data_IF_502250729817
#
_entry.id   IF_502250729817
#
_cell.length_a   1.000
_cell.length_b   1.000
_cell.length_c   1.000
_cell.angle_alpha   90.00
_cell.angle_beta   90.00
_cell.angle_gamma   90.00
#
_symmetry.space_group_name_H-M   'P 1'
#
loop_
_entity.id
_entity.type
_entity.pdbx_description
1 polymer ?
#
# COMPACT_ATOMS: atom_id res chain seq x y z
N UNK A 1 -12.55 9.01 20.76
CA UNK A 1 -11.48 8.80 19.77
C UNK A 1 -11.80 9.41 19.05
N UNK A 2 -11.07 10.66 18.62
CA UNK A 2 -10.99 11.48 17.53
C UNK A 2 -11.36 10.88 15.88
N UNK A 3 -12.03 11.02 14.78
CA UNK A 3 -12.03 10.35 14.15
C UNK A 3 -10.75 10.71 13.23
N UNK A 4 -10.07 9.86 12.90
CA UNK A 4 -8.35 9.83 11.99
C UNK A 4 -9.08 10.36 10.50
N UNK A 5 -9.96 10.32 9.79
CA UNK A 5 -10.51 10.72 9.08
C UNK A 5 -11.01 12.70 8.78
N UNK A 6 -11.20 13.11 9.96
CA UNK A 6 -11.25 14.51 9.97
C UNK A 6 -9.77 14.76 10.41
N UNK A 7 -8.54 14.47 10.63
CA UNK A 7 -7.67 15.39 11.06
C UNK A 7 -6.45 15.19 10.11
N UNK A 8 -6.58 13.94 9.03
CA UNK A 8 -5.31 13.74 7.92
C UNK A 8 -5.79 14.48 6.58
N UNK A 9 -7.26 15.09 6.84
CA UNK A 9 -7.66 16.52 5.67
C UNK A 9 -7.63 17.71 5.88
N UNK A 10 -7.21 18.73 5.81
CA UNK A 10 -6.95 19.83 5.60
C UNK A 10 -7.20 20.71 4.71
N UNK A 11 -7.29 22.06 4.55
CA UNK A 11 -8.25 22.94 3.27
C UNK A 11 -7.42 22.72 1.97
N UNK A 12 -8.14 21.87 0.96
CA UNK A 12 -7.82 22.23 0.17
C UNK A 12 -8.85 23.67 -0.30
N UNK A 13 -8.79 24.28 -1.93
CA UNK A 13 -9.49 25.32 -2.45
C UNK A 13 -10.81 25.67 -1.58
N UNK A 14 -11.24 24.10 -1.44
CA UNK A 14 -12.54 23.45 -1.55
C UNK A 14 -13.19 23.89 0.31
N UNK A 15 -12.12 23.83 1.15
CA UNK A 15 -12.60 23.63 2.52
C UNK A 15 -11.89 22.38 2.91
N UNK A 16 -11.74 21.33 2.57
CA UNK A 16 -11.08 20.24 3.01
C UNK A 16 -9.53 19.95 3.89
N UNK A 17 -9.52 19.77 4.46
CA UNK A 17 -8.11 19.32 5.03
C UNK A 17 -7.13 19.21 4.55
N UNK A 18 -6.02 19.62 4.27
CA UNK A 18 -5.07 19.05 3.46
C UNK A 18 -4.33 17.76 3.28
N UNK A 19 -4.29 16.90 2.76
CA UNK A 19 -3.51 15.49 2.72
C UNK A 19 -2.16 15.52 3.55
N UNK A 20 -1.80 14.78 4.13
CA UNK A 20 -0.61 14.38 4.79
C UNK A 20 -0.05 13.15 4.81
N UNK A 21 1.69 13.05 5.32
CA UNK A 21 2.48 11.97 5.00
C UNK A 21 2.43 11.37 6.14
N UNK A 22 1.89 10.21 6.69
CA UNK A 22 1.87 9.63 7.88
C UNK A 22 1.68 8.42 7.97
N UNK A 23 2.69 7.12 8.91
CA UNK A 23 2.01 6.35 9.08
C UNK A 23 1.06 5.89 8.86
N UNK A 24 0.29 6.08 10.34
CA UNK A 24 -1.08 6.44 10.32
C UNK A 24 -1.47 7.39 11.20
N UNK A 25 -2.46 7.66 11.83
CA UNK A 25 -3.08 8.90 12.79
C UNK A 25 -2.15 8.86 14.00
N UNK A 26 -1.96 7.64 14.86
CA UNK A 26 -1.08 8.22 15.83
C UNK A 26 0.22 8.59 15.78
N UNK A 27 0.78 8.59 14.30
CA UNK A 27 2.36 9.01 14.05
C UNK A 27 1.54 10.30 13.63
N UNK A 28 0.67 11.17 12.83
CA UNK A 28 0.49 12.22 13.04
C UNK A 28 0.02 12.78 13.91
N UNK A 29 -0.58 12.37 15.02
CA UNK A 29 -0.70 12.94 16.47
C UNK A 29 0.31 13.75 17.13
N UNK A 30 1.56 12.78 16.75
CA UNK A 30 2.94 12.83 17.61
C UNK A 30 3.55 13.89 16.92
N UNK A 31 3.50 14.31 15.85
CA UNK A 31 4.49 14.98 15.12
C UNK A 31 3.86 16.13 14.36
N UNK A 32 4.51 16.82 13.61
CA UNK A 32 3.94 17.70 12.19
C UNK A 32 4.40 16.89 11.59
N UNK A 33 3.37 15.99 10.49
CA UNK A 33 3.11 15.58 9.39
C UNK A 33 3.83 16.36 8.42
N UNK A 34 4.69 15.95 7.09
CA UNK A 34 4.65 16.67 6.03
C UNK A 34 3.39 17.13 5.26
N UNK A 35 2.92 18.03 4.57
CA UNK A 35 2.21 18.05 3.46
C UNK A 35 2.68 17.09 2.65
N UNK A 36 1.11 16.60 1.78
CA UNK A 36 1.22 15.95 0.76
C UNK A 36 1.87 16.19 -0.38
N UNK A 37 1.40 17.74 -0.79
CA UNK A 37 1.76 18.94 -1.43
C UNK A 37 3.56 18.71 -1.76
N UNK A 38 4.11 19.39 -0.07
CA UNK A 38 5.68 19.27 -0.04
C UNK A 38 5.93 18.09 -0.40
N UNK A 39 6.06 16.58 -0.09
CA UNK A 39 6.03 15.37 -0.34
C UNK A 39 6.16 15.14 -1.55
N UNK A 40 5.42 15.53 -2.39
CA UNK A 40 5.16 15.45 -3.91
C UNK A 40 6.80 16.34 -4.54
N UNK A 41 6.88 17.78 -4.56
CA UNK A 41 7.59 18.78 -4.35
C UNK A 41 9.12 18.13 -4.20
N UNK A 42 9.24 17.39 -2.97
CA UNK A 42 10.63 16.95 -2.76
C UNK A 42 11.05 15.74 -3.95
N UNK A 43 9.92 14.79 -4.35
CA UNK A 43 9.95 14.08 -5.01
C UNK A 43 10.66 14.77 -6.88
N UNK A 44 10.16 15.95 -7.12
CA UNK A 44 10.81 16.75 -7.93
C UNK A 44 12.27 16.69 -8.32
N UNK A 45 12.65 16.70 -7.45
CA UNK A 45 14.17 17.01 -7.22
C UNK A 45 15.16 16.04 -6.41
N UNK A 46 16.23 16.38 -6.84
CA UNK A 46 17.95 15.07 -6.86
C UNK A 46 17.45 15.42 -5.07
N UNK A 47 17.78 14.21 -4.34
CA UNK A 47 18.08 13.13 -5.00
C UNK A 47 17.22 11.89 -5.52
N UNK A 48 15.66 12.33 -4.95
CA UNK A 48 14.63 11.88 -4.91
C UNK A 48 14.12 11.96 -6.39
N UNK A 49 14.30 12.90 -7.99
CA UNK A 49 13.76 12.27 -8.69
C UNK A 49 13.85 11.46 -9.92
N UNK A 50 14.67 10.17 -8.85
CA UNK A 50 14.96 9.24 -10.08
C UNK A 50 14.17 8.03 -9.21
N UNK A 51 13.73 8.43 -8.32
CA UNK A 51 12.85 6.90 -7.42
C UNK A 51 11.60 6.30 -7.85
N UNK A 52 11.37 5.45 -7.83
CA UNK A 52 9.66 5.18 -7.91
C UNK A 52 9.25 5.23 -6.90
N UNK A 53 7.98 5.46 -6.61
CA UNK A 53 6.70 6.52 -5.57
C UNK A 53 6.26 4.92 -5.29
N UNK A 54 5.56 4.46 -3.99
CA UNK A 54 4.43 4.01 -3.95
C UNK A 54 3.82 5.09 -2.64
N UNK A 55 2.53 5.21 -3.48
CA UNK A 55 1.25 6.17 -1.77
C UNK A 55 0.13 5.03 -1.84
N UNK A 56 0.44 4.83 -0.20
CA UNK A 56 0.12 4.06 -0.24
C UNK A 56 -1.66 4.91 0.85
N UNK A 57 -2.21 5.09 -0.09
CA UNK A 57 -3.77 5.87 0.24
C UNK A 57 -4.34 5.09 1.13
N UNK A 58 -4.63 5.82 2.27
CA UNK A 58 -5.23 5.14 3.83
C UNK A 58 -6.71 6.05 3.78
N UNK A 59 -7.26 6.98 2.96
CA UNK A 59 -8.42 7.07 3.17
C UNK A 59 -9.15 7.50 1.74
N UNK A 60 -10.50 7.34 1.88
CA UNK A 60 -11.20 6.94 0.68
C UNK A 60 -11.84 8.86 0.19
N UNK A 61 -12.06 8.98 -1.12
CA UNK A 61 -12.31 10.48 -1.90
C UNK A 61 -11.77 11.65 -1.87
N UNK A 62 -10.34 11.02 -1.91
CA UNK A 62 -9.29 11.88 -2.20
C UNK A 62 -8.60 11.41 -3.30
N UNK A 63 -9.07 10.73 -4.19
CA UNK A 63 -8.71 9.98 -5.35
C UNK A 63 -8.40 11.27 -6.47
N UNK A 64 -9.43 12.45 -6.91
CA UNK A 64 -8.92 12.76 -7.79
C UNK A 64 -7.43 14.11 -7.46
N UNK A 65 -7.67 14.64 -6.09
CA UNK A 65 -6.80 15.21 -5.36
C UNK A 65 -5.22 15.20 -5.32
N UNK A 66 -4.92 13.31 -5.36
CA UNK A 66 -3.78 12.91 -5.71
C UNK A 66 -3.23 12.41 -6.93
N UNK A 67 -3.93 12.46 -7.65
CA UNK A 67 -4.07 12.05 -9.13
C UNK A 67 -3.74 13.41 -9.65
N UNK A 68 -4.27 14.60 -9.37
CA UNK A 68 -4.25 16.20 -10.02
C UNK A 68 -2.62 16.15 -9.41
N UNK A 69 -2.01 16.24 -8.31
CA UNK A 69 -0.90 16.80 -7.59
C UNK A 69 0.17 15.70 -8.05
N UNK A 70 -0.17 14.74 -8.37
CA UNK A 70 1.04 13.58 -9.46
C UNK A 70 0.71 14.18 -10.89
N UNK A 71 -0.06 14.42 -11.29
CA UNK A 71 -0.14 15.17 -13.33
C UNK A 71 0.67 16.49 -13.09
N UNK A 72 0.27 17.26 -12.08
CA UNK A 72 0.96 18.68 -11.93
C UNK A 72 2.11 18.54 -12.05
N UNK A 73 3.43 17.36 -11.41
CA UNK A 73 4.75 16.97 -11.53
C UNK A 73 5.08 16.37 -11.99
N UNK A 74 4.27 15.95 -13.43
CA UNK A 74 4.64 14.44 -13.85
C UNK A 74 5.24 13.69 -12.96
N UNK A 75 4.54 13.00 -11.81
CA UNK A 75 5.14 12.29 -11.44
C UNK A 75 3.99 11.01 -12.08
N UNK A 76 3.38 10.73 -12.40
CA UNK A 76 2.42 9.46 -12.64
C UNK A 76 3.03 8.36 -13.19
N UNK A 77 3.77 8.80 -14.22
CA UNK A 77 4.84 7.31 -15.37
C UNK A 77 5.33 6.72 -14.10
N UNK A 78 5.70 6.79 -12.70
CA UNK A 78 6.66 6.48 -11.92
C UNK A 78 6.00 6.24 -10.50
N UNK A 79 4.52 6.52 -10.34
CA UNK A 79 3.88 6.20 -8.98
C UNK A 79 3.10 5.33 -8.80
N UNK A 80 3.00 4.12 -8.04
CA UNK A 80 1.98 3.32 -8.12
C UNK A 80 1.18 4.15 -6.82
N UNK A 81 0.06 3.48 -6.80
CA UNK A 81 -1.03 3.94 -5.67
C UNK A 81 -1.80 2.66 -5.05
N UNK A 82 -1.18 2.06 -3.59
CA UNK A 82 -1.86 1.14 -2.75
C UNK A 82 -2.58 1.58 -2.00
N UNK A 83 -3.58 0.64 -1.83
CA UNK A 83 -4.45 0.99 -0.80
C UNK A 83 -5.21 -0.31 -0.11
N UNK A 84 -6.19 -0.46 1.10
CA UNK A 84 -6.79 -1.18 1.65
C UNK A 84 -8.59 -0.95 0.74
N UNK A 85 -8.32 0.28 0.80
CA UNK A 85 -10.30 0.86 0.20
C UNK A 85 -10.32 0.65 -1.31
N UNK A 86 -11.14 -0.69 -1.53
CA UNK A 86 -11.91 -1.20 -2.79
C UNK A 86 -12.43 0.41 -3.13
N UNK A 87 -13.46 0.83 -2.46
CA UNK A 87 -13.68 2.10 -3.44
C UNK A 87 -12.87 3.06 -3.97
N UNK A 88 -11.70 3.46 -3.46
CA UNK A 88 -10.65 4.03 -3.64
C UNK A 88 -9.98 3.45 -4.99
N UNK A 89 -9.77 1.85 -5.23
CA UNK A 89 -9.53 1.73 -6.62
C UNK A 89 -10.53 1.24 -7.50
N UNK A 90 -11.58 1.26 -7.68
CA UNK A 90 -12.94 1.79 -8.27
C UNK A 90 -13.20 3.13 -8.90
N UNK A 91 -12.62 4.39 -8.06
CA UNK A 91 -12.44 5.43 -8.26
C UNK A 91 -10.98 5.65 -9.41
N UNK A 92 -10.47 5.19 -8.75
CA UNK A 92 -8.48 5.36 -9.65
C UNK A 92 -8.93 4.31 -10.60
N UNK A 93 -10.00 3.28 -10.99
CA UNK A 93 -10.15 2.88 -11.91
C UNK A 93 -10.62 3.68 -13.13
N UNK A 94 -11.54 4.56 -12.85
CA UNK A 94 -12.59 5.27 -13.39
C UNK A 94 -11.95 6.22 -13.89
N UNK A 95 -10.70 6.91 -13.39
CA UNK A 95 -10.25 8.14 -13.44
C UNK A 95 -8.98 7.80 -14.94
N UNK A 96 -8.58 6.83 -14.84
CA UNK A 96 -7.58 6.20 -16.38
C UNK A 96 -6.15 7.06 -15.90
N UNK A 97 -5.74 6.97 -15.35
CA UNK A 97 -5.10 8.19 -14.95
C UNK A 97 -3.33 7.66 -15.65
N UNK A 98 -3.86 6.81 -15.87
CA UNK A 98 -2.03 5.79 -16.06
C UNK A 98 -1.28 5.70 -15.07
N UNK A 99 -2.13 5.73 -13.59
CA UNK A 99 -1.57 5.26 -12.26
C UNK A 99 -1.00 3.61 -12.39
N UNK A 100 -0.54 3.00 -11.46
CA UNK A 100 -0.38 1.96 -11.46
C UNK A 100 -1.17 1.37 -10.11
N UNK A 101 -2.28 0.87 -10.19
CA UNK A 101 -2.88 0.58 -9.15
C UNK A 101 -2.70 -0.57 -7.91
N UNK A 102 -2.43 -0.59 -6.82
CA UNK A 102 -2.46 -1.86 -5.55
C UNK A 102 -3.47 -2.31 -5.13
N UNK A 103 -3.71 -3.46 -4.87
CA UNK A 103 -4.32 -3.75 -4.22
C UNK A 103 -3.77 -3.91 -2.86
N UNK A 104 -4.04 -3.77 -1.43
CA UNK A 104 -3.37 -4.25 0.20
C UNK A 104 -4.41 -5.06 0.45
N UNK A 105 -4.00 -6.09 0.86
CA UNK A 105 -4.35 -7.35 1.11
C UNK A 105 -3.22 -8.20 2.74
N UNK A 106 -4.13 -8.53 3.75
CA UNK A 106 -5.52 -8.37 4.01
C UNK A 106 -6.00 -7.00 4.50
N UNK A 107 -7.45 -6.76 4.50
CA UNK A 107 -7.55 -5.30 5.12
C UNK A 107 -7.46 -5.60 6.59
N UNK A 108 -6.55 -4.88 7.48
CA UNK A 108 -6.38 -5.00 8.60
C UNK A 108 -6.95 -3.82 9.26
N UNK A 109 -7.77 -3.98 10.44
CA UNK A 109 -8.76 -2.62 10.81
C UNK A 109 -8.31 -2.59 12.20
N UNK A 110 -7.13 -3.78 13.01
CA UNK A 110 -6.74 -3.25 14.43
C UNK A 110 -5.62 -4.22 14.53
N UNK A 111 -4.45 -3.68 14.86
CA UNK A 111 -3.73 -4.26 15.47
C UNK A 111 -3.55 -5.47 16.38
N UNK A 112 -3.71 -6.81 15.95
CA UNK A 112 -4.09 -8.05 16.45
C UNK A 112 -2.77 -8.11 17.15
N UNK A 113 -1.51 -8.06 16.74
CA UNK A 113 0.14 -8.46 17.03
C UNK A 113 0.15 -8.08 19.06
N UNK A 114 -0.74 -6.83 19.29
CA UNK A 114 -0.35 -6.42 20.55
C UNK A 114 -1.15 -7.04 21.25
N UNK A 115 -1.58 -8.02 21.25
CA UNK A 115 -2.42 -8.95 21.80
C UNK A 115 -2.05 -10.80 22.02
N UNK A 116 -1.34 -10.70 23.47
CA UNK A 116 -0.60 -12.30 23.49
C UNK A 116 -1.96 -13.31 23.43
N UNK A 117 -2.91 -12.93 23.72
CA UNK A 117 -3.97 -13.82 24.00
C UNK A 117 -4.26 -13.89 23.10
N UNK A 118 -4.76 -13.88 21.66
CA UNK A 118 -5.40 -13.45 20.67
C UNK A 118 -3.84 -14.56 19.91
N UNK A 119 -2.85 -15.04 19.94
CA UNK A 119 -2.12 -15.61 18.67
C UNK A 119 -2.65 -16.46 18.57
N UNK A 120 -3.08 -18.09 18.88
CA UNK A 120 -4.19 -19.21 18.13
C UNK A 120 -4.81 -18.49 16.90
N UNK A 121 -5.88 -17.54 17.59
CA UNK A 121 -6.86 -16.86 16.64
C UNK A 121 -6.10 -16.37 15.26
N UNK A 122 -5.05 -15.77 15.45
CA UNK A 122 -4.37 -15.17 14.35
C UNK A 122 -3.59 -15.98 13.47
N UNK A 123 -3.12 -16.84 14.28
CA UNK A 123 -2.65 -18.40 13.70
C UNK A 123 -4.03 -19.08 12.40
N UNK A 124 -4.86 -19.18 13.16
CA UNK A 124 -5.73 -20.06 12.46
C UNK A 124 -6.67 -18.67 11.09
N UNK A 125 -6.79 -17.30 11.31
CA UNK A 125 -6.82 -16.53 10.73
C UNK A 125 -6.08 -16.57 9.53
N UNK A 126 -4.35 -16.43 9.78
CA UNK A 126 -3.31 -16.50 8.54
C UNK A 126 -3.43 -18.07 7.73
N UNK A 127 -3.73 -18.88 8.68
CA UNK A 127 -4.17 -20.29 7.36
C UNK A 127 -5.63 -20.22 6.83
N UNK A 128 -6.73 -19.75 7.48
CA UNK A 128 -7.64 -19.08 6.69
C UNK A 128 -7.57 -18.54 5.25
N UNK A 129 -6.75 -17.12 5.71
CA UNK A 129 -6.43 -16.08 5.06
C UNK A 129 -5.43 -16.57 3.51
N UNK A 130 -4.73 -17.68 3.65
CA UNK A 130 -3.56 -18.64 2.84
C UNK A 130 -4.39 -19.17 1.89
N UNK A 131 -5.26 -19.46 2.42
CA UNK A 131 -6.12 -20.70 1.32
C UNK A 131 -7.31 -19.98 0.91
N UNK A 132 -7.49 -19.01 1.09
CA UNK A 132 -8.98 -17.90 0.58
C UNK A 132 -7.88 -16.92 -0.40
N UNK A 133 -6.94 -16.26 -0.06
CA UNK A 133 -6.44 -14.80 -0.73
C UNK A 133 -5.96 -15.27 -2.29
N UNK A 134 -5.83 -16.15 -2.86
CA UNK A 134 -5.36 -16.68 -4.17
C UNK A 134 -6.75 -16.44 -4.84
N UNK A 135 -8.07 -17.57 -4.65
CA UNK A 135 -9.35 -17.21 -4.72
C UNK A 135 -9.75 -15.77 -4.77
N UNK A 136 -9.64 -14.42 -3.90
CA UNK A 136 -9.99 -13.23 -3.84
C UNK A 136 -9.41 -12.71 -4.75
N UNK A 137 -8.19 -12.83 -5.07
CA UNK A 137 -7.27 -12.28 -5.95
C UNK A 137 -7.64 -12.40 -7.25
N UNK A 138 -7.81 -14.06 -7.36
CA UNK A 138 -8.36 -14.01 -9.06
C UNK A 138 -9.39 -13.49 -9.26
N UNK A 139 -10.82 -13.68 -8.56
CA UNK A 139 -11.86 -12.61 -9.10
C UNK A 139 -11.73 -11.19 -8.56
N UNK A 140 -11.29 -10.50 -8.12
CA UNK A 140 -11.23 -9.07 -8.00
C UNK A 140 -10.51 -8.64 -8.29
N UNK A 141 -9.45 -8.82 -8.58
CA UNK A 141 -8.25 -8.08 -9.41
C UNK A 141 -8.85 -7.56 -10.82
N UNK A 142 -9.10 -8.48 -11.91
CA UNK A 142 -9.88 -7.71 -12.88
C UNK A 142 -10.93 -6.75 -12.53
N UNK A 143 -11.80 -7.24 -11.58
CA UNK A 143 -12.90 -6.26 -11.56
C UNK A 143 -12.10 -4.46 -11.03
N UNK A 144 -11.63 -4.90 -10.12
CA UNK A 144 -10.63 -3.51 -9.64
C UNK A 144 -9.51 -3.29 -10.47
N UNK A 145 -9.33 -3.84 -12.01
CA UNK A 145 -8.23 -3.47 -12.46
C UNK A 145 -6.84 -2.92 -12.03
N UNK A 146 -6.18 -3.81 -11.08
CA UNK A 146 -5.51 -2.84 -10.15
C UNK A 146 -4.15 -3.87 -10.87
N UNK A 147 -2.92 -3.77 -10.87
CA UNK A 147 -1.93 -4.17 -11.67
C UNK A 147 -0.60 -5.03 -10.21
N UNK A 148 -1.16 -4.81 -9.85
CA UNK A 148 -0.13 -5.21 -8.39
C UNK A 148 -1.36 -5.59 -6.95
N UNK A 149 -0.69 -6.25 -6.07
CA UNK A 149 -1.26 -7.23 -4.86
C UNK A 149 0.03 -6.79 -4.23
N UNK A 150 -0.48 -6.35 -2.85
CA UNK A 150 0.56 -5.86 -1.97
C UNK A 150 -0.19 -6.35 -0.57
N UNK A 151 0.89 -8.00 -0.53
CA UNK A 151 0.20 -8.83 0.34
C UNK A 151 1.29 -8.60 2.04
N UNK A 152 0.59 -8.72 3.04
CA UNK A 152 1.31 -8.59 4.32
C UNK A 152 1.96 -10.60 3.97
N UNK A 153 3.35 -10.12 4.41
CA UNK A 153 4.35 -11.15 4.05
C UNK A 153 3.82 -12.22 5.01
N UNK A 154 3.41 -12.63 5.97
CA UNK A 154 3.19 -13.93 6.51
C UNK A 154 1.74 -14.80 5.87
N UNK A 155 1.12 -13.76 5.20
CA UNK A 155 0.12 -14.82 3.78
C UNK A 155 0.18 -14.86 2.68
N UNK A 156 1.59 -14.77 2.19
CA UNK A 156 2.17 -14.77 1.20
C UNK A 156 2.48 -16.40 1.02
N UNK A 157 2.11 -16.94 0.02
CA UNK A 157 2.47 -18.50 -0.16
C UNK A 157 2.80 -18.42 -1.85
N UNK A 158 3.51 -19.81 -2.09
CA UNK A 158 3.58 -19.96 -3.57
C UNK A 158 2.44 -19.64 -4.50
N UNK A 159 1.56 -20.36 -3.95
CA UNK A 159 0.09 -20.42 -4.71
C UNK A 159 -0.64 -18.81 -4.82
N UNK A 160 -0.06 -18.30 -3.96
CA UNK A 160 -0.73 -16.30 -4.25
C UNK A 160 0.34 -15.57 -5.19
N UNK A 161 1.94 -16.18 -5.59
CA UNK A 161 2.31 -15.59 -6.34
C UNK A 161 1.68 -16.15 -7.40
N UNK A 162 2.05 -17.38 -7.71
CA UNK A 162 0.99 -18.21 -9.13
C UNK A 162 0.26 -17.21 -9.42
N UNK A 163 -0.86 -17.23 -8.86
CA UNK A 163 -2.24 -17.00 -9.29
C UNK A 163 -1.73 -15.43 -9.29
N UNK A 164 -1.30 -14.58 -8.93
CA UNK A 164 -0.69 -13.07 -9.23
C UNK A 164 -0.13 -13.47 -10.59
N UNK A 165 0.39 -13.73 -10.68
CA UNK A 165 1.54 -14.16 -11.89
C UNK A 165 0.80 -14.68 -13.40
N UNK A 166 0.30 -15.42 -12.83
CA UNK A 166 -1.09 -16.19 -14.09
C UNK A 166 -1.92 -15.03 -14.62
N UNK A 167 -2.07 -13.75 -13.35
CA UNK A 167 -2.78 -12.59 -13.78
C UNK A 167 -2.34 -11.59 -14.42
N UNK A 168 -0.39 -11.35 -15.02
CA UNK A 168 -0.39 -10.52 -14.96
C UNK A 168 0.03 -9.30 -14.26
N UNK A 169 0.18 -10.06 -12.62
CA UNK A 169 0.10 -9.60 -11.37
C UNK A 169 1.00 -8.72 -11.17
N UNK A 170 1.90 -8.41 -10.50
CA UNK A 170 3.05 -8.29 -9.49
C UNK A 170 2.72 -8.55 -8.09
N UNK A 171 3.50 -9.29 -7.32
CA UNK A 171 3.37 -9.61 -5.83
C UNK A 171 4.35 -8.60 -5.03
N UNK A 172 3.69 -7.71 -4.19
CA UNK A 172 4.69 -7.06 -3.58
C UNK A 172 4.60 -7.66 -1.97
N UNK A 173 5.43 -7.66 -1.32
CA UNK A 173 5.45 -8.48 0.25
C UNK A 173 5.55 -6.85 1.30
N UNK A 174 4.72 -7.24 2.33
CA UNK A 174 4.70 -5.95 3.63
C UNK A 174 4.77 -6.48 5.17
N UNK A 175 5.09 -5.62 5.52
CA UNK A 175 6.17 -5.50 5.69
C UNK A 175 7.36 -6.14 6.23
N UNK A 176 8.76 -6.39 5.55
CA UNK A 176 9.68 -7.60 5.97
C UNK A 176 10.99 -6.96 6.40
N UNK A 177 11.40 -6.79 7.70
CA UNK A 177 12.35 -6.36 8.49
C UNK A 177 13.14 -7.66 9.10
N UNK A 178 13.43 -8.53 8.28
CA UNK A 178 14.32 -9.57 8.71
C UNK A 178 14.50 -10.58 7.54
N UNK A 179 16.38 -10.65 7.28
CA UNK A 179 17.11 -11.25 6.38
C UNK A 179 16.04 -12.44 5.64
N UNK A 180 15.98 -13.25 7.01
CA UNK A 180 15.71 -15.15 6.36
C UNK A 180 14.10 -14.58 5.60
N UNK A 181 13.53 -14.02 6.49
CA UNK A 181 12.43 -13.98 6.14
C UNK A 181 12.45 -13.30 4.25
N UNK A 182 12.89 -12.67 4.34
CA UNK A 182 13.62 -11.71 2.22
C UNK A 182 13.59 -12.86 1.88
N UNK A 183 14.68 -13.08 2.10
CA UNK A 183 15.17 -14.42 1.25
C UNK A 183 13.70 -15.51 1.05
N UNK A 184 13.21 -16.10 1.45
CA UNK A 184 12.43 -16.93 1.71
C UNK A 184 11.14 -16.29 1.09
N UNK A 185 11.07 -15.38 0.73
CA UNK A 185 9.90 -14.52 -0.25
C UNK A 185 10.37 -14.41 -1.56
N UNK A 186 11.66 -13.76 -1.49
CA UNK A 186 12.71 -14.04 -3.42
C UNK A 186 12.54 -15.66 -3.65
N UNK A 187 12.79 -16.38 -2.56
CA UNK A 187 12.55 -18.06 -3.23
C UNK A 187 11.34 -18.64 -3.89
N UNK A 188 10.05 -17.67 -3.01
CA UNK A 188 8.95 -17.84 -3.19
C UNK A 188 8.74 -17.26 -5.00
N UNK A 189 9.55 -16.10 -5.58
CA UNK A 189 9.15 -15.24 -6.38
C UNK A 189 8.73 -14.07 -6.60
N UNK A 190 7.84 -13.29 -5.26
CA UNK A 190 8.01 -11.79 -5.42
C UNK A 190 8.32 -11.39 -5.85
N UNK A 191 8.07 -9.93 -6.80
CA UNK A 191 8.00 -9.10 -7.40
C UNK A 191 8.66 -7.67 -6.76
N UNK A 192 8.08 -7.82 -5.14
CA UNK A 192 8.62 -6.36 -4.74
C UNK A 192 9.06 -7.11 -3.16
N UNK A 193 9.84 -6.33 -2.07
CA UNK A 193 9.59 -6.58 -0.71
C UNK A 193 9.81 -4.92 -0.34
N UNK A 194 8.86 -4.73 0.58
CA UNK A 194 8.77 -3.61 1.45
C UNK A 194 9.35 -3.50 2.75
N UNK A 195 10.28 -2.83 2.99
CA UNK A 195 11.26 -3.27 4.45
C UNK A 195 11.58 -1.45 5.12
N UNK A 196 11.79 -1.49 6.32
CA UNK A 196 11.87 -0.42 7.45
C UNK A 196 13.52 -0.01 7.00
N UNK A 197 14.27 -1.51 6.97
CA UNK A 197 15.70 -1.26 6.42
C UNK A 197 16.12 -1.45 5.11
N UNK A 198 16.67 -0.91 3.97
CA UNK A 198 16.37 -1.09 3.07
C UNK A 198 18.14 -1.60 2.75
N UNK A 199 18.70 -1.53 3.38
CA UNK A 199 19.98 -2.32 3.77
C UNK A 199 20.13 -3.65 3.69
N UNK A 200 19.10 -4.06 4.03
CA UNK A 200 18.93 -5.47 3.52
C UNK A 200 19.33 -6.05 2.91
N UNK A 201 18.77 -5.33 1.87
CA UNK A 201 18.87 -5.86 0.02
C UNK A 201 20.16 -6.15 -0.34
N UNK A 202 21.26 -5.40 0.09
CA UNK A 202 23.11 -5.79 0.25
C UNK A 202 23.11 -7.28 0.27
N UNK A 203 22.38 -7.47 0.99
CA UNK A 203 22.34 -9.16 2.07
C UNK A 203 21.73 -10.03 1.37
N UNK A 204 20.56 -9.94 0.64
CA UNK A 204 19.85 -10.91 0.03
C UNK A 204 20.23 -11.68 -1.15
#
# INVERSE_FOLDING_TARGET
GADWRQAVAGPADDGAPPLLVAHDWGDASRRSPMRFDEAMDAFTRPPLNQVAIDLDLKIAGRENEVIAALGERNLVGRTSISTMEVSSLTVLKELDSGVVTGWTLPKVTRDWNSMPWARPLVAGALISLRARLPGMVRRGAPELGVGAIWAYHPVVTKRLVDQCHEQGLELIAWTVDELPRMRALAALDVDGICTNDPRLFDRL
#
